data_IF_051050773739
#
_entry.id   IF_051050773739
#
_cell.length_a   1.000
_cell.length_b   1.000
_cell.length_c   1.000
_cell.angle_alpha   90.00
_cell.angle_beta   90.00
_cell.angle_gamma   90.00
#
_symmetry.space_group_name_H-M   'P 1'
#
loop_
_entity.id
_entity.type
_entity.pdbx_description
1 polymer ?
#
# COMPACT_ATOMS: atom_id res chain seq x y z
N UNK A 1 -6.33 7.36 -6.03
CA UNK A 1 -6.02 7.86 -6.91
C UNK A 1 -6.02 8.14 -8.18
N UNK A 2 -6.73 9.35 -8.69
CA UNK A 2 -6.94 9.24 -10.27
C UNK A 2 -6.14 10.13 -10.98
N UNK A 3 -5.30 9.62 -12.15
CA UNK A 3 -4.61 9.80 -12.92
C UNK A 3 -4.88 10.79 -13.70
N UNK A 4 -4.82 12.41 -13.42
CA UNK A 4 -6.36 12.84 -13.71
C UNK A 4 -5.39 13.06 -15.40
N UNK A 5 -4.00 12.71 -15.94
CA UNK A 5 -3.51 13.01 -17.19
C UNK A 5 -3.71 12.00 -18.46
N UNK A 6 -4.67 11.48 -18.74
CA UNK A 6 -5.03 10.85 -19.74
C UNK A 6 -3.82 10.10 -20.60
N UNK A 7 -2.32 10.76 -20.82
CA UNK A 7 -1.44 10.38 -21.56
C UNK A 7 -0.61 9.75 -20.83
N UNK A 8 -0.87 9.95 -19.58
CA UNK A 8 0.30 9.36 -18.89
C UNK A 8 -0.61 7.89 -18.03
N UNK A 9 -1.75 7.89 -18.11
CA UNK A 9 -2.72 6.87 -17.87
C UNK A 9 -2.14 5.39 -18.92
N UNK A 10 -2.46 6.51 -19.84
CA UNK A 10 -2.38 5.66 -21.34
C UNK A 10 -0.73 4.82 -21.40
N UNK A 11 0.12 5.39 -20.86
CA UNK A 11 1.29 5.15 -20.96
C UNK A 11 1.52 4.18 -20.00
N UNK A 12 1.03 4.28 -18.63
CA UNK A 12 1.32 3.39 -17.41
C UNK A 12 0.59 1.86 -17.78
N UNK A 13 -0.60 2.07 -18.71
CA UNK A 13 -1.43 0.97 -18.83
C UNK A 13 -1.04 0.12 -20.48
N UNK A 14 -0.35 1.16 -21.23
CA UNK A 14 -0.27 0.40 -22.50
C UNK A 14 1.55 -0.21 -22.74
N UNK A 15 2.43 0.63 -22.23
CA UNK A 15 3.95 0.19 -21.67
C UNK A 15 4.23 -0.83 -21.16
N UNK A 16 5.05 -1.21 -21.70
CA UNK A 16 6.02 -2.62 -21.10
C UNK A 16 7.30 -1.89 -20.33
N UNK A 17 7.31 -1.82 -18.98
CA UNK A 17 8.48 -1.54 -18.76
C UNK A 17 9.10 -3.30 -18.48
N UNK A 18 10.46 -3.12 -18.14
CA UNK A 18 11.01 -4.23 -18.16
C UNK A 18 11.69 -4.02 -16.16
N UNK A 19 11.37 -5.35 -15.70
CA UNK A 19 11.94 -5.66 -14.47
C UNK A 19 12.93 -6.73 -14.38
N UNK A 20 13.73 -6.53 -13.84
CA UNK A 20 14.90 -7.23 -13.94
C UNK A 20 15.86 -7.54 -12.51
N UNK A 21 15.53 -8.88 -11.65
CA UNK A 21 16.32 -8.82 -10.41
C UNK A 21 17.67 -10.11 -10.63
N UNK A 22 18.44 -9.70 -9.86
CA UNK A 22 19.58 -10.63 -9.55
C UNK A 22 20.15 -10.47 -8.43
N UNK A 23 20.01 -11.58 -7.59
CA UNK A 23 20.80 -11.67 -6.35
C UNK A 23 21.21 -12.94 -6.36
N UNK A 24 22.47 -13.43 -5.98
CA UNK A 24 23.24 -15.17 -6.04
C UNK A 24 23.15 -16.06 -7.45
N UNK A 25 22.45 -16.85 -7.38
CA UNK A 25 21.82 -17.96 -8.11
C UNK A 25 21.03 -17.67 -8.76
N UNK A 26 19.81 -16.07 -8.10
CA UNK A 26 18.43 -16.32 -8.72
C UNK A 26 18.65 -14.51 -9.77
N UNK A 27 17.88 -15.33 -10.87
CA UNK A 27 17.55 -14.22 -11.86
C UNK A 27 16.51 -14.37 -12.04
N UNK A 28 16.02 -13.03 -12.28
CA UNK A 28 14.28 -12.92 -13.30
C UNK A 28 14.69 -11.71 -13.51
N UNK A 29 13.86 -11.60 -14.97
CA UNK A 29 13.33 -10.61 -16.12
C UNK A 29 11.76 -10.76 -15.99
N UNK A 30 11.54 -9.66 -16.48
CA UNK A 30 10.01 -9.52 -16.81
C UNK A 30 9.76 -8.20 -17.69
N UNK A 31 8.63 -8.17 -18.30
CA UNK A 31 8.01 -6.71 -19.00
C UNK A 31 6.73 -6.98 -18.62
N UNK A 32 6.14 -5.77 -18.15
CA UNK A 32 5.20 -5.52 -17.93
C UNK A 32 4.56 -3.67 -17.63
N UNK A 33 3.42 -3.99 -17.99
CA UNK A 33 2.54 -2.20 -17.84
C UNK A 33 2.61 -2.25 -16.25
N UNK A 34 2.81 -0.76 -16.28
CA UNK A 34 2.54 -0.55 -14.66
C UNK A 34 1.27 -0.43 -14.04
N UNK A 35 -0.18 0.20 -15.05
CA UNK A 35 -1.30 -0.58 -14.67
C UNK A 35 -1.72 -1.66 -15.83
N UNK A 36 -2.70 -2.58 -15.02
CA UNK A 36 -2.71 -4.10 -15.69
C UNK A 36 -4.51 -3.88 -15.76
N UNK A 37 -5.12 -3.36 -16.70
CA UNK A 37 -6.73 -3.22 -16.55
C UNK A 37 -7.09 -4.56 -16.91
N UNK A 38 -8.29 -5.00 -16.56
CA UNK A 38 -9.32 -6.21 -17.02
C UNK A 38 -9.57 -5.91 -18.31
N UNK A 39 -9.52 -6.16 -19.34
CA UNK A 39 -10.21 -6.07 -20.75
C UNK A 39 -11.12 -5.39 -20.89
N UNK A 40 -12.62 -5.43 -20.13
CA UNK A 40 -13.94 -5.53 -20.22
C UNK A 40 -14.26 -4.10 -19.71
N UNK A 41 -13.53 -3.47 -18.60
CA UNK A 41 -14.13 -2.19 -17.95
C UNK A 41 -13.37 -1.19 -17.58
N UNK A 42 -11.88 -1.03 -17.64
CA UNK A 42 -10.85 -0.39 -17.74
C UNK A 42 -10.94 -0.02 -16.28
N UNK A 43 -11.23 -1.33 -15.09
CA UNK A 43 -10.69 -1.85 -13.70
C UNK A 43 -9.48 -2.35 -13.43
N UNK A 44 -8.46 -1.00 -12.94
CA UNK A 44 -7.40 -1.73 -12.47
C UNK A 44 -7.02 -3.02 -11.88
N UNK A 45 -6.83 -4.14 -12.60
CA UNK A 45 -6.59 -5.04 -11.95
C UNK A 45 -4.94 -5.32 -11.02
N UNK A 46 -3.83 -4.66 -11.60
CA UNK A 46 -2.52 -4.95 -11.11
C UNK A 46 -2.12 -3.55 -11.32
N UNK A 47 -1.48 -3.26 -9.91
CA UNK A 47 -0.17 -2.46 -9.98
C UNK A 47 1.28 -2.81 -10.03
N UNK A 48 1.98 -2.93 -10.77
CA UNK A 48 3.38 -3.67 -11.13
C UNK A 48 4.15 -2.06 -11.22
N UNK A 49 4.48 -1.91 -9.68
CA UNK A 49 5.42 -1.08 -9.35
C UNK A 49 6.60 -1.54 -8.57
N UNK A 50 7.88 -1.25 -8.85
CA UNK A 50 8.55 -1.71 -8.26
C UNK A 50 10.03 -0.97 -8.38
N UNK A 51 10.77 0.42 -8.95
CA UNK A 51 11.39 1.26 -8.83
C UNK A 51 13.05 0.45 -8.68
N UNK A 52 13.15 -0.02 -8.13
CA UNK A 52 14.56 -1.20 -7.77
C UNK A 52 14.98 -1.88 -8.48
N UNK A 53 14.05 -2.70 -9.24
CA UNK A 53 13.95 -3.58 -10.16
C UNK A 53 14.09 -3.05 -11.73
N UNK A 54 13.13 -2.06 -11.99
CA UNK A 54 13.14 -1.15 -13.31
C UNK A 54 14.89 -1.54 -13.99
N UNK A 55 14.34 -2.15 -15.13
CA UNK A 55 15.21 -2.30 -16.12
C UNK A 55 15.69 -1.58 -17.15
N UNK A 56 16.70 -1.34 -17.86
CA UNK A 56 16.97 -0.43 -18.62
C UNK A 56 15.50 -0.69 -20.34
N UNK A 57 15.20 0.59 -20.57
CA UNK A 57 14.32 0.34 -21.93
C UNK A 57 14.98 -0.09 -23.02
N UNK A 58 14.52 -1.69 -22.92
CA UNK A 58 14.59 -2.40 -24.70
C UNK A 58 14.29 -1.68 -25.96
N UNK A 59 14.66 -1.85 -27.04
CA UNK A 59 14.84 -0.68 -28.15
C UNK A 59 13.53 -0.30 -28.60
N UNK A 60 12.84 -0.93 -28.37
CA UNK A 60 11.00 -0.59 -28.87
C UNK A 60 10.36 0.48 -28.03
N UNK A 61 11.39 1.41 -27.10
CA UNK A 61 11.31 2.87 -26.38
C UNK A 61 12.22 3.48 -26.93
N UNK A 62 12.99 2.80 -26.97
CA UNK A 62 14.04 3.98 -28.00
C UNK A 62 13.37 5.02 -29.15
N UNK A 63 13.33 6.21 -28.83
CA UNK A 63 12.90 7.20 -29.52
C UNK A 63 12.11 8.26 -29.02
N UNK A 64 11.33 9.15 -29.43
CA UNK A 64 10.20 10.10 -28.83
C UNK A 64 9.39 9.47 -27.55
N UNK A 65 9.18 8.17 -27.64
CA UNK A 65 8.55 7.05 -26.56
C UNK A 65 9.56 7.22 -25.15
N UNK A 66 10.65 7.28 -25.25
CA UNK A 66 11.25 7.08 -24.15
C UNK A 66 11.29 8.17 -22.94
N UNK A 67 11.02 9.61 -23.61
CA UNK A 67 10.74 10.79 -22.95
C UNK A 67 9.29 10.87 -22.09
N UNK A 68 8.46 10.13 -22.81
CA UNK A 68 7.23 9.85 -22.22
C UNK A 68 6.97 9.04 -21.25
N UNK A 69 7.48 8.02 -21.19
CA UNK A 69 7.55 6.63 -20.62
C UNK A 69 8.23 7.57 -19.33
N UNK A 70 8.96 8.17 -19.38
CA UNK A 70 10.20 8.49 -18.17
C UNK A 70 9.27 9.37 -17.48
N UNK A 71 8.75 10.47 -18.38
CA UNK A 71 7.56 11.34 -17.22
C UNK A 71 6.70 10.62 -16.97
N UNK A 72 5.86 9.44 -17.59
CA UNK A 72 4.35 8.95 -17.19
C UNK A 72 5.09 8.01 -16.17
N UNK A 73 6.39 7.96 -15.61
CA UNK A 73 6.95 7.00 -14.71
C UNK A 73 7.17 7.76 -13.53
N UNK A 74 7.73 9.13 -13.71
CA UNK A 74 7.91 9.75 -12.43
C UNK A 74 6.45 10.83 -12.26
N UNK A 75 5.47 11.02 -13.07
CA UNK A 75 4.12 11.49 -12.46
C UNK A 75 3.48 10.11 -11.86
N UNK A 76 3.82 9.02 -12.19
CA UNK A 76 3.08 7.78 -11.68
C UNK A 76 3.38 7.96 -10.35
N UNK A 77 4.71 7.97 -10.12
CA UNK A 77 5.71 7.95 -8.74
C UNK A 77 4.93 9.06 -7.76
N UNK A 78 5.25 10.10 -8.28
CA UNK A 78 4.61 11.27 -7.66
C UNK A 78 3.31 11.45 -6.87
N UNK A 79 2.58 10.86 -7.90
CA UNK A 79 1.04 10.68 -7.81
C UNK A 79 1.00 9.11 -6.29
N UNK A 80 1.94 8.36 -6.25
CA UNK A 80 1.92 7.43 -5.69
C UNK A 80 2.51 7.65 -4.30
N UNK A 81 3.64 8.53 -3.82
CA UNK A 81 4.43 9.00 -2.89
C UNK A 81 3.80 10.20 -2.35
N UNK A 82 2.64 10.56 -2.84
CA UNK A 82 1.83 12.17 -2.50
C UNK A 82 1.08 11.47 -1.37
N UNK A 83 1.09 12.90 0.27
CA UNK A 83 1.10 12.60 1.52
C UNK A 83 -0.44 12.00 1.75
N UNK A 84 -1.72 12.15 0.41
CA UNK A 84 -2.83 11.56 0.82
C UNK A 84 -2.71 10.45 0.18
N UNK A 85 -2.09 9.52 -0.19
CA UNK A 85 -1.88 8.33 -1.09
C UNK A 85 -1.07 6.89 -0.11
N UNK A 86 0.08 7.66 0.67
CA UNK A 86 0.66 6.97 1.91
C UNK A 86 0.04 7.16 3.10
N UNK A 87 -0.12 5.36 3.79
CA UNK A 87 -0.05 5.19 5.14
C UNK A 87 0.99 4.69 5.42
N UNK A 88 1.12 4.98 6.54
CA UNK A 88 2.34 4.62 7.06
C UNK A 88 2.37 4.14 9.06
N UNK A 89 2.76 3.09 8.94
CA UNK A 89 3.03 2.33 9.90
C UNK A 89 3.94 2.16 10.62
N UNK A 90 3.92 2.30 11.85
CA UNK A 90 5.13 1.53 12.77
C UNK A 90 5.38 0.23 13.09
N UNK A 91 5.73 -0.67 12.59
CA UNK A 91 6.21 -2.65 13.04
C UNK A 91 6.55 -2.58 14.45
N UNK A 92 6.05 -2.85 15.28
CA UNK A 92 6.96 -3.26 16.49
C UNK A 92 6.82 -5.38 16.54
N UNK A 93 7.82 -5.58 17.03
CA UNK A 93 8.06 -7.14 16.56
C UNK A 93 7.17 -8.12 17.52
N UNK A 94 6.78 -9.07 16.48
CA UNK A 94 5.27 -9.84 16.86
C UNK A 94 4.56 -9.35 16.34
N UNK A 95 4.02 -8.06 15.56
CA UNK A 95 3.16 -7.68 14.75
C UNK A 95 3.51 -8.01 13.01
N UNK A 96 2.59 -8.43 12.17
CA UNK A 96 2.54 -8.49 10.71
C UNK A 96 1.50 -7.39 9.98
N UNK A 97 1.82 -7.02 9.05
CA UNK A 97 0.79 -7.00 7.89
C UNK A 97 0.70 -7.46 6.88
N UNK A 98 -0.60 -8.16 6.21
CA UNK A 98 -0.58 -8.66 5.11
C UNK A 98 -1.64 -7.71 3.96
N UNK A 99 -1.37 -7.20 2.91
CA UNK A 99 -1.52 -6.59 1.83
C UNK A 99 -1.80 -7.29 0.48
N UNK A 100 -2.71 -7.33 -0.25
CA UNK A 100 -2.96 -7.46 -1.28
C UNK A 100 -1.80 -6.54 -2.43
N UNK A 101 -0.58 -7.90 -2.91
CA UNK A 101 0.44 -6.84 -3.50
C UNK A 101 0.68 -6.54 -4.86
N UNK A 102 -1.03 -7.00 -5.16
CA UNK A 102 -1.17 -7.14 -6.91
C UNK A 102 -1.81 -5.21 -6.70
N UNK A 103 -2.27 -4.37 -5.76
CA UNK A 103 -2.69 -3.42 -5.57
C UNK A 103 -2.42 -2.30 -4.58
N UNK A 104 -1.48 -2.96 -3.26
CA UNK A 104 -0.78 -1.93 -3.01
C UNK A 104 0.61 -2.16 -2.50
N UNK A 105 1.74 -1.25 -3.05
CA UNK A 105 2.50 -0.94 -3.06
C UNK A 105 2.98 -0.44 -2.09
N UNK A 106 4.62 -1.34 -1.47
CA UNK A 106 4.53 -0.99 -0.27
C UNK A 106 6.32 -0.83 -0.04
N UNK A 107 6.66 -0.23 1.04
CA UNK A 107 7.88 0.15 1.13
C UNK A 107 8.18 0.54 2.41
N UNK A 108 9.26 1.31 2.91
CA UNK A 108 9.97 1.37 4.56
C UNK A 108 11.05 2.64 4.27
N UNK A 109 10.78 3.12 4.85
CA UNK A 109 11.98 4.62 5.61
C UNK A 109 13.16 4.00 5.88
N UNK A 110 14.08 4.79 5.30
CA UNK A 110 15.30 4.33 5.89
C UNK A 110 15.94 4.15 6.95
N UNK A 111 16.98 3.34 7.60
CA UNK A 111 17.14 3.12 8.85
C UNK A 111 18.04 3.81 9.42
N UNK A 112 18.22 4.70 10.01
CA UNK A 112 19.35 5.85 10.81
C UNK A 112 20.46 4.76 11.45
N UNK A 113 19.55 4.15 12.39
CA UNK A 113 20.60 3.10 13.77
C UNK A 113 20.04 2.05 14.47
N UNK A 114 21.10 1.23 13.87
CA UNK A 114 20.33 -0.48 14.74
C UNK A 114 19.94 -1.58 12.85
N UNK A 115 19.75 -2.31 13.52
CA UNK A 115 19.81 -3.67 12.89
C UNK A 115 17.93 -4.08 12.71
N UNK A 116 17.16 -4.08 11.95
CA UNK A 116 16.14 -4.38 11.76
C UNK A 116 16.14 -5.60 10.80
N UNK A 117 15.36 -6.80 11.33
CA UNK A 117 14.98 -8.33 10.58
C UNK A 117 13.27 -8.16 10.34
N UNK A 118 13.19 -8.34 9.39
CA UNK A 118 12.00 -9.07 8.44
C UNK A 118 11.67 -9.90 8.24
N UNK A 119 10.52 -10.95 8.06
CA UNK A 119 10.33 -11.95 7.48
C UNK A 119 8.81 -11.58 6.64
N UNK A 120 9.35 -11.75 4.64
CA UNK A 120 8.53 -11.84 3.95
C UNK A 120 7.59 -13.21 3.58
N UNK A 121 6.43 -13.08 3.78
CA UNK A 121 5.99 -14.78 3.19
C UNK A 121 5.28 -13.79 1.82
N UNK A 122 4.92 -14.78 0.69
CA UNK A 122 3.86 -14.35 -0.28
C UNK A 122 2.58 -16.09 -0.08
N UNK A 123 1.67 -15.33 -0.42
CA UNK A 123 0.91 -16.39 -0.83
C UNK A 123 0.08 -15.91 -1.59
N UNK A 124 -0.64 -17.24 -2.68
CA UNK A 124 -1.78 -16.85 -3.96
C UNK A 124 -2.80 -16.38 -3.19
N UNK A 125 -3.34 -15.25 -3.82
CA UNK A 125 -4.39 -15.02 -3.26
C UNK A 125 -6.02 -15.32 -3.88
N UNK A 126 -5.60 -16.70 -4.64
CA UNK A 126 -6.95 -17.57 -4.88
C UNK A 126 -6.73 -18.84 -3.71
N UNK A 127 -6.16 -18.84 -3.22
CA UNK A 127 -5.78 -19.67 -1.59
C UNK A 127 -6.45 -18.83 -0.73
N UNK A 128 -6.19 -17.63 -0.36
CA UNK A 128 -6.41 -16.71 0.61
C UNK A 128 -8.27 -16.72 0.24
N UNK A 129 -8.94 -16.67 -0.73
CA UNK A 129 -10.11 -16.46 -1.13
C UNK A 129 -10.77 -17.54 -1.02
N UNK A 130 -10.36 -18.64 -1.33
CA UNK A 130 -10.99 -19.84 -0.88
C UNK A 130 -11.18 -20.16 0.61
N UNK A 131 -10.23 -20.14 1.23
CA UNK A 131 -10.42 -19.94 2.67
C UNK A 131 -10.97 -19.13 3.36
N UNK A 132 -11.41 -17.92 2.90
CA UNK A 132 -12.00 -17.01 3.22
C UNK A 132 -13.70 -17.29 2.65
N UNK A 133 -14.10 -17.76 1.72
CA UNK A 133 -15.13 -18.71 1.25
C UNK A 133 -15.53 -19.84 2.26
N UNK A 134 -14.79 -20.92 2.66
CA UNK A 134 -15.25 -21.88 3.18
C UNK A 134 -15.43 -21.50 4.54
N UNK A 135 -14.81 -20.50 5.72
CA UNK A 135 -14.77 -20.11 6.33
C UNK A 135 -16.32 -19.44 6.95
N UNK A 136 -16.46 -18.76 5.56
CA UNK A 136 -17.68 -17.46 5.69
C UNK A 136 -19.21 -18.15 5.38
N UNK A 137 -18.93 -19.69 5.82
CA UNK A 137 -20.07 -20.21 5.38
C UNK A 137 -20.22 -21.58 6.55
N UNK A 138 -18.80 -21.02 7.44
CA UNK A 138 -19.15 -21.58 9.08
C UNK A 138 -19.34 -20.80 9.94
N UNK A 139 -19.32 -19.78 10.23
CA UNK A 139 -19.45 -19.04 10.92
C UNK A 139 -21.09 -18.42 10.98
N UNK A 140 -21.94 -19.22 11.39
CA UNK A 140 -23.00 -18.11 11.97
C UNK A 140 -22.39 -17.01 13.07
N UNK A 141 -23.24 -15.87 12.92
CA UNK A 141 -22.82 -14.50 12.96
C UNK A 141 -23.02 -14.93 14.75
N UNK A 142 -22.32 -14.69 15.61
CA UNK A 142 -22.56 -14.63 16.99
C UNK A 142 -22.18 -13.37 17.37
N UNK A 143 -22.55 -12.41 18.04
CA UNK A 143 -22.90 -11.07 18.50
C UNK A 143 -21.70 -10.61 18.88
N UNK A 144 -20.29 -11.37 19.33
CA UNK A 144 -18.93 -11.13 19.53
C UNK A 144 -18.15 -10.67 18.43
N UNK A 145 -18.44 -11.04 17.24
CA UNK A 145 -17.83 -10.64 15.90
C UNK A 145 -17.37 -9.03 15.23
N UNK A 146 -18.97 -8.61 15.54
CA UNK A 146 -19.17 -7.29 15.07
C UNK A 146 -18.74 -6.48 15.87
N UNK A 147 -18.85 -6.33 17.65
CA UNK A 147 -18.22 -6.04 17.93
C UNK A 147 -16.59 -5.59 18.05
N UNK A 148 -15.44 -6.41 17.67
CA UNK A 148 -14.55 -6.84 17.91
C UNK A 148 -13.55 -6.01 16.38
N UNK A 149 -14.48 -6.02 15.08
CA UNK A 149 -14.67 -5.33 13.98
C UNK A 149 -14.72 -3.67 14.02
N UNK A 150 -16.05 -3.30 14.67
CA UNK A 150 -16.17 -2.30 15.47
C UNK A 150 -14.68 -1.40 15.81
N UNK A 151 -14.59 -2.00 16.96
CA UNK A 151 -13.55 -1.53 18.10
C UNK A 151 -11.98 -1.42 17.05
N UNK A 152 -12.21 -2.57 16.08
CA UNK A 152 -10.73 -2.02 15.27
C UNK A 152 -10.60 -0.87 14.60
N UNK A 153 -11.88 -0.41 13.86
CA UNK A 153 -12.57 0.50 12.95
C UNK A 153 -12.09 1.54 13.84
N UNK A 154 -12.45 1.67 15.37
CA UNK A 154 -12.13 2.92 15.81
C UNK A 154 -10.74 3.11 16.29
N UNK A 155 -9.79 2.05 16.28
CA UNK A 155 -8.69 1.99 16.78
C UNK A 155 -8.24 2.60 15.55
N UNK A 156 -7.96 2.82 13.85
CA UNK A 156 -7.69 2.77 12.99
C UNK A 156 -8.48 4.50 12.57
N UNK A 157 -9.24 4.70 12.79
CA UNK A 157 -9.97 5.95 13.11
C UNK A 157 -9.21 6.94 13.95
N UNK A 158 -9.25 6.80 15.32
CA UNK A 158 -8.68 7.40 16.56
C UNK A 158 -7.05 7.66 16.28
N UNK A 159 -6.06 6.67 14.79
CA UNK A 159 -4.91 7.02 15.21
C UNK A 159 -4.96 7.80 13.76
N UNK A 160 -5.92 7.87 12.47
CA UNK A 160 -5.87 8.93 11.73
C UNK A 160 -6.48 10.09 11.71
N UNK A 161 -6.97 10.61 12.96
CA UNK A 161 -7.67 11.57 13.64
C UNK A 161 -6.52 12.47 14.37
N UNK A 162 -5.57 11.50 15.24
CA UNK A 162 -4.54 11.84 16.19
C UNK A 162 -3.36 12.42 14.95
N UNK A 163 -3.06 11.75 14.10
CA UNK A 163 -2.08 12.20 12.92
C UNK A 163 -2.49 13.67 12.04
N UNK A 164 -3.69 13.90 12.21
CA UNK A 164 -4.44 15.26 11.20
C UNK A 164 -4.63 16.12 11.95
N UNK A 165 -4.17 16.12 13.46
CA UNK A 165 -4.36 17.30 14.27
C UNK A 165 -2.72 18.27 14.03
N UNK A 166 -2.73 19.31 13.88
CA UNK A 166 -1.93 20.64 14.19
C UNK A 166 -1.18 20.40 15.66
N UNK A 167 -0.09 20.44 15.27
CA UNK A 167 1.07 20.40 16.64
C UNK A 167 0.42 21.53 17.69
N UNK A 168 -0.12 22.47 17.56
CA UNK A 168 -0.76 23.58 18.40
C UNK A 168 -1.71 22.94 18.97
N UNK A 169 -2.70 22.27 18.75
CA UNK A 169 -3.92 21.45 19.08
C UNK A 169 -3.06 20.07 20.12
N UNK A 170 -1.88 19.34 20.48
CA UNK A 170 -1.92 18.65 20.60
C UNK A 170 -1.76 18.84 22.39
N UNK A 171 -0.81 20.52 22.65
CA UNK A 171 -1.04 20.81 24.13
C UNK A 171 -2.00 20.96 25.02
N UNK A 172 -3.10 21.23 24.42
CA UNK A 172 -4.56 21.20 25.00
C UNK A 172 -5.09 20.30 25.17
N UNK A 173 -4.89 19.25 24.87
CA UNK A 173 -5.56 18.16 24.82
C UNK A 173 -4.88 17.38 26.30
N UNK A 174 -3.61 17.48 26.36
CA UNK A 174 -3.08 16.96 27.80
C UNK A 174 -3.54 18.01 29.13
N UNK A 175 -4.02 18.96 29.13
CA UNK A 175 -3.99 20.07 30.15
C UNK A 175 -5.72 19.82 30.87
N UNK A 176 -6.91 19.34 30.10
CA UNK A 176 -7.86 19.11 30.74
C UNK A 176 -8.20 17.58 31.29
N UNK A 177 -7.61 16.76 32.29
CA UNK A 177 -7.45 16.10 32.97
C UNK A 177 -8.28 15.91 34.54
N UNK A 178 -8.22 17.08 35.20
CA UNK A 178 -8.50 17.24 36.52
C UNK A 178 -9.65 17.51 37.37
N UNK A 179 -10.74 16.78 37.01
CA UNK A 179 -12.14 16.39 37.86
C UNK A 179 -12.15 15.05 38.76
N UNK A 180 -11.64 15.11 39.98
CA UNK A 180 -11.23 14.43 41.29
C UNK A 180 -13.07 13.59 41.36
N UNK A 181 -12.97 12.96 42.11
CA UNK A 181 -14.19 12.19 42.81
C UNK A 181 -14.93 12.53 43.48
N UNK A 182 -16.18 13.13 43.09
CA UNK A 182 -17.40 13.40 44.04
C UNK A 182 -17.84 11.66 44.73
N UNK A 183 -17.23 11.87 46.12
CA UNK A 183 -17.75 11.31 47.40
C UNK A 183 -19.78 11.85 47.44
N UNK A 184 -20.47 10.60 47.48
CA UNK A 184 -21.32 10.28 47.90
C UNK A 184 -21.58 9.70 49.11
N UNK A 185 -22.53 10.54 50.18
CA UNK A 185 -22.81 9.78 51.50
C UNK A 185 -24.28 10.08 51.31
#
# INVERSE_FOLDING_TARGET
MAIEEPEIYDMASRCKINFMYKEGNHSYESARCIITEKYSHRRIQVINWDPLSQAPFQNYVLGKGSQHAIRALRSFQEKLEAPNNVLRLRLEPGTCVVHDAMRVCSGREAILSGTVKTNHLYMDGEYLAYAYRSFGTTVTPTETQDARVHEERSYVERQLREERLPPDAKEKASSSSSNGPLRFA
#
